data_IF_301491787874
#
_entry.id   IF_301491787874
#
_cell.length_a   1.000
_cell.length_b   1.000
_cell.length_c   1.000
_cell.angle_alpha   90.00
_cell.angle_beta   90.00
_cell.angle_gamma   90.00
#
_symmetry.space_group_name_H-M   'P 1'
#
loop_
_entity.id
_entity.type
_entity.pdbx_description
1 polymer ?
#
# COMPACT_ATOMS: atom_id res chain seq x y z
N UNK A 1 -3.04 -23.18 -16.02
CA UNK A 1 -3.96 -22.54 -15.14
C UNK A 1 -3.07 -22.94 -14.08
N UNK A 2 -3.85 -21.69 -12.83
CA UNK A 2 -2.99 -21.94 -11.31
C UNK A 2 -3.88 -22.93 -10.62
N UNK A 3 -3.17 -24.31 -10.56
CA UNK A 3 -3.55 -24.97 -9.66
C UNK A 3 -4.26 -24.81 -8.23
N UNK A 4 -4.94 -25.58 -7.71
CA UNK A 4 -6.36 -24.99 -6.43
C UNK A 4 -5.04 -25.01 -5.51
N UNK A 5 -5.33 -23.72 -4.54
CA UNK A 5 -4.44 -23.89 -3.18
C UNK A 5 -4.87 -25.11 -2.43
N UNK A 6 -4.13 -25.72 -1.54
CA UNK A 6 -4.21 -26.73 -0.94
C UNK A 6 -5.26 -26.60 0.26
N UNK A 7 -6.42 -27.42 0.82
CA UNK A 7 -7.45 -26.81 1.84
C UNK A 7 -6.38 -26.73 3.15
N UNK A 8 -5.30 -27.58 3.53
CA UNK A 8 -4.63 -27.03 4.81
C UNK A 8 -3.89 -26.05 5.14
N UNK A 9 -3.76 -25.40 3.98
CA UNK A 9 -2.91 -23.59 3.68
C UNK A 9 -3.55 -22.92 3.62
N UNK A 10 -5.02 -22.53 3.37
CA UNK A 10 -6.07 -22.28 3.60
C UNK A 10 -6.43 -22.36 5.07
N UNK A 11 -6.49 -23.23 5.59
CA UNK A 11 -6.96 -23.33 6.98
C UNK A 11 -5.83 -23.03 7.80
N UNK A 12 -4.40 -22.82 7.74
CA UNK A 12 -3.35 -22.15 8.07
C UNK A 12 -3.71 -20.74 8.32
N UNK A 13 -3.61 -20.25 6.85
CA UNK A 13 -4.00 -19.21 6.83
C UNK A 13 -5.25 -18.24 7.35
N UNK A 14 -6.36 -18.74 8.01
CA UNK A 14 -7.49 -18.94 8.69
C UNK A 14 -7.25 -18.73 10.09
N UNK A 15 -6.23 -19.80 10.62
CA UNK A 15 -5.85 -19.46 12.21
C UNK A 15 -4.75 -18.33 12.54
N UNK A 16 -3.78 -18.18 11.57
CA UNK A 16 -2.78 -17.11 11.41
C UNK A 16 -3.35 -15.69 11.62
N UNK A 17 -4.19 -15.79 10.71
CA UNK A 17 -4.89 -14.10 10.02
C UNK A 17 -6.28 -13.59 11.00
N UNK A 18 -5.77 -13.83 12.89
CA UNK A 18 -6.93 -13.29 13.23
C UNK A 18 -7.52 -12.17 12.47
N UNK A 19 -8.58 -12.44 12.91
CA UNK A 19 -10.09 -11.20 12.17
C UNK A 19 -10.02 -10.21 12.88
N UNK A 20 -9.66 -10.12 13.83
CA UNK A 20 -9.82 -8.38 14.70
C UNK A 20 -8.72 -7.66 14.38
N UNK A 21 -7.38 -8.36 14.54
CA UNK A 21 -6.06 -7.94 13.57
C UNK A 21 -6.59 -7.04 12.09
N UNK A 22 -6.91 -7.86 11.16
CA UNK A 22 -6.94 -7.62 10.11
C UNK A 22 -8.66 -6.69 9.95
N UNK A 23 -9.60 -7.00 10.71
CA UNK A 23 -10.75 -5.86 10.58
C UNK A 23 -10.53 -4.53 11.17
N UNK A 24 -9.28 -4.68 12.31
CA UNK A 24 -8.93 -3.12 12.84
C UNK A 24 -8.22 -2.35 12.23
N UNK A 25 -7.89 -2.96 11.08
CA UNK A 25 -7.21 -1.81 9.92
C UNK A 25 -8.08 -1.29 8.84
N UNK A 26 -9.26 -1.22 9.10
CA UNK A 26 -10.23 -0.99 8.21
C UNK A 26 -11.52 -0.31 8.94
N UNK A 27 -11.62 -0.87 10.55
CA UNK A 27 -12.94 -0.43 11.29
C UNK A 27 -12.02 0.08 12.15
N UNK A 28 -12.49 1.18 12.94
CA UNK A 28 -11.98 1.31 14.19
C UNK A 28 -13.34 0.44 15.03
N UNK A 29 -12.57 -0.52 15.87
CA UNK A 29 -13.57 -1.58 16.55
C UNK A 29 -13.70 -1.10 18.29
N UNK A 30 -14.42 -1.40 19.07
CA UNK A 30 -14.47 -0.79 20.12
C UNK A 30 -15.32 -1.95 20.75
N UNK A 31 -14.80 -2.89 22.28
CA UNK A 31 -14.96 -3.63 22.55
C UNK A 31 -16.41 -4.08 23.12
N UNK A 32 -17.64 -4.59 23.01
CA UNK A 32 -18.67 -4.81 22.92
C UNK A 32 -18.87 -6.42 24.29
N UNK A 33 -20.14 -6.75 24.76
CA UNK A 33 -20.32 -7.71 25.69
C UNK A 33 -19.94 -8.95 25.04
N UNK A 34 -19.55 -9.69 26.54
CA UNK A 34 -19.25 -11.16 25.12
C UNK A 34 -17.79 -11.74 24.50
N UNK A 35 -16.99 -10.30 25.18
CA UNK A 35 -15.26 -10.70 24.40
C UNK A 35 -15.62 -10.22 22.75
N UNK A 36 -16.94 -9.77 22.41
CA UNK A 36 -17.10 -9.25 21.19
C UNK A 36 -16.62 -8.23 20.79
N UNK A 37 -16.36 -7.51 19.50
CA UNK A 37 -15.92 -6.26 19.43
C UNK A 37 -17.09 -5.70 18.34
N UNK A 38 -17.00 -3.89 18.31
CA UNK A 38 -18.18 -3.62 17.57
C UNK A 38 -17.77 -2.54 16.73
N UNK A 39 -18.26 -2.13 15.39
CA UNK A 39 -17.92 -1.15 14.85
C UNK A 39 -19.16 -0.43 13.81
N UNK A 40 -18.71 0.79 12.89
CA UNK A 40 -19.43 1.03 11.96
C UNK A 40 -19.27 0.35 10.76
N UNK A 41 -20.31 -0.19 10.10
CA UNK A 41 -19.72 -1.21 8.74
C UNK A 41 -19.44 -0.85 7.89
N UNK A 42 -18.17 -1.92 7.19
CA UNK A 42 -17.62 -0.89 6.18
C UNK A 42 -18.22 -1.24 4.82
N UNK A 43 -19.51 -1.78 4.75
CA UNK A 43 -20.12 -2.40 3.31
C UNK A 43 -21.41 -1.39 3.29
N UNK A 44 -21.93 -0.80 4.27
CA UNK A 44 -23.56 0.17 4.16
C UNK A 44 -22.85 1.20 5.02
N UNK A 45 -23.52 2.06 4.60
CA UNK A 45 -23.66 3.42 5.59
C UNK A 45 -24.99 3.69 6.41
N UNK A 46 -24.04 3.35 7.67
CA UNK A 46 -24.67 3.43 9.12
C UNK A 46 -24.31 4.46 10.43
N UNK A 47 -25.23 4.67 10.99
CA UNK A 47 -24.80 5.72 12.32
C UNK A 47 -24.52 5.30 13.52
N UNK A 48 -25.03 3.87 13.93
CA UNK A 48 -25.14 3.47 14.46
C UNK A 48 -24.76 1.99 14.64
N UNK A 49 -22.93 1.85 15.23
CA UNK A 49 -22.72 -0.05 15.33
C UNK A 49 -23.49 -0.83 15.18
N UNK A 50 -23.55 -1.74 14.33
CA UNK A 50 -23.85 -2.83 13.77
C UNK A 50 -23.34 -3.94 13.64
N UNK A 51 -22.12 -3.57 12.87
CA UNK A 51 -21.32 -4.53 12.76
C UNK A 51 -20.23 -5.23 14.19
N UNK A 52 -20.06 -6.28 14.05
CA UNK A 52 -19.64 -7.47 15.47
C UNK A 52 -18.61 -8.13 14.56
N UNK A 53 -17.32 -8.16 15.17
CA UNK A 53 -16.36 -8.98 15.21
C UNK A 53 -16.22 -10.09 16.55
N UNK A 54 -16.24 -11.59 16.57
CA UNK A 54 -15.90 -12.35 17.46
C UNK A 54 -14.31 -12.62 17.40
N UNK A 55 -13.54 -12.18 18.03
CA UNK A 55 -12.04 -13.08 17.55
C UNK A 55 -12.47 -14.62 18.24
N UNK A 56 -12.81 -14.89 19.15
CA UNK A 56 -12.87 -16.43 19.55
C UNK A 56 -13.64 -17.02 18.35
N UNK A 57 -14.48 -16.77 17.54
CA UNK A 57 -15.22 -17.92 16.43
C UNK A 57 -14.63 -17.27 14.97
N UNK A 58 -13.71 -16.25 15.16
CA UNK A 58 -12.72 -15.90 13.88
C UNK A 58 -13.81 -15.36 12.88
N UNK A 59 -14.74 -14.79 13.41
CA UNK A 59 -16.19 -14.66 11.99
C UNK A 59 -16.52 -12.98 12.83
N UNK A 60 -16.92 -12.19 11.89
CA UNK A 60 -17.16 -11.15 11.50
C UNK A 60 -19.82 -11.13 10.67
N UNK A 61 -20.21 -10.41 11.41
CA UNK A 61 -21.53 -10.28 11.38
C UNK A 61 -21.90 -8.98 11.44
N UNK A 62 -22.71 -8.16 10.58
CA UNK A 62 -23.21 -6.76 10.74
C UNK A 62 -24.60 -7.32 10.41
N UNK A 63 -25.09 -6.71 11.48
CA UNK A 63 -26.79 -6.75 12.08
C UNK A 63 -27.68 -5.91 11.00
N UNK A 64 -26.99 -4.97 10.57
CA UNK A 64 -27.46 -3.73 9.46
C UNK A 64 -27.73 -4.50 8.26
N UNK A 65 -26.56 -5.14 7.39
CA UNK A 65 -26.73 -5.46 6.16
C UNK A 65 -26.90 -6.62 5.77
N UNK A 66 -27.06 -7.49 7.20
CA UNK A 66 -26.58 -8.84 6.96
C UNK A 66 -25.17 -9.37 6.66
N UNK A 67 -24.36 -8.89 6.25
CA UNK A 67 -23.20 -9.36 5.55
C UNK A 67 -22.00 -10.11 6.80
N UNK A 68 -21.80 -11.37 6.52
CA UNK A 68 -21.35 -11.99 7.63
C UNK A 68 -19.64 -13.05 6.81
N UNK A 69 -19.00 -13.49 7.55
CA UNK A 69 -17.84 -14.31 6.98
C UNK A 69 -16.68 -14.04 8.26
N UNK A 70 -15.49 -15.29 7.59
CA UNK A 70 -14.45 -15.44 8.23
C UNK A 70 -13.56 -14.23 7.28
N UNK A 71 -12.23 -14.14 8.01
CA UNK A 71 -11.13 -13.02 7.65
C UNK A 71 -11.14 -12.78 6.28
N UNK A 72 -11.47 -14.27 5.33
CA UNK A 72 -11.18 -14.35 3.89
C UNK A 72 -11.80 -13.34 3.34
N UNK A 73 -13.39 -14.14 3.56
CA UNK A 73 -14.63 -13.15 3.24
C UNK A 73 -14.64 -11.85 3.42
N UNK A 74 -14.38 -11.50 4.62
CA UNK A 74 -14.03 -10.07 4.53
C UNK A 74 -12.82 -9.13 3.76
N UNK A 75 -12.14 -10.06 3.94
CA UNK A 75 -10.96 -9.07 2.18
C UNK A 75 -11.56 -9.22 1.06
N UNK A 76 -12.43 -10.17 0.51
CA UNK A 76 -13.39 -10.79 -0.52
C UNK A 76 -13.97 -9.42 -0.94
N UNK A 77 -14.84 -8.87 -0.03
CA UNK A 77 -15.67 -7.91 -0.33
C UNK A 77 -15.18 -6.21 0.37
N UNK A 78 -13.96 -6.15 1.27
CA UNK A 78 -13.57 -4.43 1.26
C UNK A 78 -12.10 -4.27 0.36
N UNK A 79 -11.98 -5.37 -0.07
CA UNK A 79 -10.90 -5.05 -1.26
C UNK A 79 -11.11 -5.33 -2.19
N UNK A 80 -12.45 -6.23 -2.86
CA UNK A 80 -12.83 -6.30 -3.81
C UNK A 80 -12.11 -7.28 -4.58
N UNK A 81 -11.27 -8.41 -3.21
CA UNK A 81 -10.64 -9.62 -3.85
C UNK A 81 -11.20 -10.53 -4.30
N UNK A 82 -10.90 -11.85 -5.00
CA UNK A 82 -11.23 -12.70 -4.89
C UNK A 82 -10.60 -13.53 -4.41
N UNK A 83 -11.41 -15.14 -4.01
CA UNK A 83 -10.90 -15.60 -2.77
C UNK A 83 -9.64 -16.13 -2.74
N UNK A 84 -8.80 -16.74 -4.09
CA UNK A 84 -7.36 -17.08 -4.01
C UNK A 84 -6.71 -15.36 -4.04
N UNK A 85 -6.89 -14.48 -4.38
CA UNK A 85 -5.89 -13.27 -3.90
C UNK A 85 -5.77 -12.58 -2.98
N UNK A 86 -7.65 -12.55 -2.20
CA UNK A 86 -7.56 -12.81 -0.48
C UNK A 86 -6.68 -14.03 0.57
N UNK A 87 -6.86 -15.15 -0.08
CA UNK A 87 -6.21 -16.10 0.49
C UNK A 87 -4.30 -16.11 0.19
N UNK A 88 -3.50 -15.60 -1.02
CA UNK A 88 -2.59 -14.75 -1.12
C UNK A 88 -1.90 -13.87 -0.38
N UNK A 89 -2.96 -12.63 -0.35
CA UNK A 89 -2.38 -12.07 0.40
C UNK A 89 -2.42 -12.04 1.94
N UNK A 90 -3.39 -12.91 2.68
CA UNK A 90 -3.44 -12.98 4.36
C UNK A 90 -2.26 -13.91 4.48
N UNK A 91 -1.70 -14.74 3.57
CA UNK A 91 -0.74 -15.63 3.37
C UNK A 91 0.96 -14.93 3.46
N UNK A 92 1.00 -13.85 2.52
CA UNK A 92 1.84 -13.25 2.36
C UNK A 92 2.12 -12.18 3.86
N UNK A 93 0.83 -11.81 4.21
CA UNK A 93 0.92 -10.85 5.55
C UNK A 93 1.54 -11.75 6.92
N UNK A 94 0.62 -12.43 6.99
CA UNK A 94 0.94 -13.58 8.18
C UNK A 94 2.30 -14.69 7.91
N UNK A 95 2.99 -14.89 6.94
CA UNK A 95 3.98 -15.58 6.88
C UNK A 95 3.36 -17.23 6.28
N UNK A 96 2.75 -17.43 5.96
CA UNK A 96 1.93 -18.99 5.75
C UNK A 96 2.46 -18.89 4.26
N UNK A 97 3.10 -20.51 3.93
CA UNK A 97 3.24 -20.74 2.49
C UNK A 97 1.96 -21.41 1.80
N UNK A 98 1.72 -21.11 1.01
CA UNK A 98 1.06 -21.60 -0.24
C UNK A 98 1.44 -22.61 -0.98
N UNK A 99 0.54 -23.72 -0.77
CA UNK A 99 0.96 -25.10 -1.88
C UNK A 99 -0.13 -25.37 -2.46
N UNK A 100 -0.45 -25.96 -4.03
CA UNK A 100 -1.06 -25.99 -4.86
C UNK A 100 -1.22 -27.34 -5.66
N UNK A 101 -2.77 -28.03 -5.78
CA UNK A 101 -2.55 -29.57 -5.95
C UNK A 101 -1.85 -30.07 -7.44
N UNK A 102 -1.73 -29.33 -7.78
CA UNK A 102 -1.49 -29.92 -9.64
C UNK A 102 0.52 -29.68 -9.19
N UNK A 103 0.70 -30.64 -9.15
CA UNK A 103 2.16 -31.43 -9.68
C UNK A 103 3.34 -30.39 -8.48
N UNK A 104 4.02 -31.61 -7.89
CA UNK A 104 5.48 -31.36 -6.98
C UNK A 104 5.29 -30.37 -6.15
N UNK A 105 5.88 -31.21 -5.30
CA UNK A 105 6.39 -31.04 -3.93
C UNK A 105 6.91 -29.39 -3.23
N UNK A 106 7.46 -28.49 -4.26
CA UNK A 106 8.43 -27.46 -4.51
C UNK A 106 6.96 -27.06 -3.23
N UNK A 107 7.35 -25.41 -2.63
CA UNK A 107 6.38 -24.99 -2.07
C UNK A 107 6.04 -23.55 -3.15
N UNK A 108 4.69 -23.40 -3.65
CA UNK A 108 4.85 -22.47 -4.21
C UNK A 108 5.43 -20.94 -3.80
N UNK A 109 6.42 -20.94 -4.30
CA UNK A 109 7.18 -19.09 -4.16
C UNK A 109 6.32 -18.71 -5.17
N UNK A 110 5.54 -17.43 -4.33
CA UNK A 110 4.98 -16.09 -5.22
C UNK A 110 5.43 -15.96 -6.38
N UNK A 111 5.32 -15.60 -7.37
CA UNK A 111 5.46 -15.41 -8.55
C UNK A 111 5.85 -14.20 -8.54
N UNK A 112 7.22 -13.87 -8.18
CA UNK A 112 7.90 -12.14 -8.12
C UNK A 112 7.96 -12.13 -6.49
N UNK A 113 8.16 -11.14 -6.12
CA UNK A 113 8.90 -10.48 -5.08
C UNK A 113 7.86 -10.13 -3.74
N UNK A 114 7.95 -10.91 -2.38
CA UNK A 114 6.97 -10.68 -1.59
C UNK A 114 6.24 -9.50 -1.14
N UNK A 115 5.12 -9.33 -1.01
CA UNK A 115 5.15 -8.62 -0.70
C UNK A 115 5.27 -7.53 0.40
N UNK A 116 5.86 -7.80 1.62
CA UNK A 116 6.85 -7.10 2.43
C UNK A 116 7.98 -6.77 1.16
N UNK A 117 8.94 -7.15 1.18
CA UNK A 117 10.27 -6.65 0.31
C UNK A 117 9.76 -5.59 -0.67
N UNK A 118 8.77 -6.16 -1.42
CA UNK A 118 8.24 -4.55 -2.32
C UNK A 118 7.75 -2.98 -1.32
N UNK A 119 7.17 -3.30 -0.39
CA UNK A 119 7.04 -2.48 0.62
C UNK A 119 8.53 -1.97 1.29
N UNK A 120 9.24 -2.53 1.83
CA UNK A 120 10.54 -2.56 2.09
C UNK A 120 11.25 -1.73 1.18
N UNK A 121 11.73 -2.06 -0.23
CA UNK A 121 12.32 -1.29 -1.08
C UNK A 121 11.72 0.14 -1.37
N UNK A 122 10.73 0.50 -1.19
CA UNK A 122 9.79 1.82 -1.34
C UNK A 122 10.22 2.45 -0.21
N UNK A 123 10.17 2.00 1.19
CA UNK A 123 10.87 2.56 2.26
C UNK A 123 12.34 3.09 2.54
N UNK A 124 13.06 2.01 1.86
CA UNK A 124 14.53 2.89 1.25
C UNK A 124 14.60 3.80 0.18
N UNK A 125 13.59 3.56 -0.77
CA UNK A 125 13.81 4.21 -2.15
C UNK A 125 13.08 5.58 -1.71
N UNK A 126 11.97 6.02 -0.69
CA UNK A 126 11.51 7.02 0.15
C UNK A 126 12.66 7.87 1.08
N UNK A 127 13.14 7.02 1.55
CA UNK A 127 14.40 7.75 2.54
C UNK A 127 15.39 8.33 1.38
N UNK A 128 16.17 7.41 0.54
CA UNK A 128 16.73 7.56 -0.70
C UNK A 128 16.35 9.13 -1.05
N UNK A 129 15.08 9.48 -1.63
CA UNK A 129 15.15 10.31 -1.97
C UNK A 129 14.50 11.89 -1.17
N UNK A 130 14.36 11.30 -0.02
CA UNK A 130 14.22 12.70 1.00
C UNK A 130 16.16 13.18 1.73
N UNK A 131 16.62 11.92 1.10
CA UNK A 131 18.00 12.49 1.31
C UNK A 131 18.98 13.27 0.15
N UNK A 132 18.53 12.44 -0.96
CA UNK A 132 18.96 13.28 -2.60
C UNK A 132 17.96 14.82 -1.98
N UNK A 133 16.51 15.31 -1.79
CA UNK A 133 16.06 16.91 -1.60
C UNK A 133 17.55 17.33 -0.72
N UNK A 134 17.90 17.03 0.25
CA UNK A 134 19.12 18.24 1.09
C UNK A 134 20.55 17.95 0.40
N UNK A 135 20.48 17.05 -0.46
CA UNK A 135 21.85 16.98 -1.44
C UNK A 135 22.01 18.59 -2.23
N UNK A 136 23.13 18.62 -2.80
CA UNK A 136 23.97 19.64 -3.55
C UNK A 136 22.88 19.66 -4.97
N UNK A 137 22.67 18.74 -5.61
CA UNK A 137 21.82 18.49 -6.76
C UNK A 137 20.53 18.87 -7.25
N UNK A 138 19.66 18.79 -5.69
CA UNK A 138 18.46 19.30 -5.63
C UNK A 138 18.08 21.27 -5.26
N UNK A 139 18.76 21.64 -5.82
CA UNK A 139 18.76 23.26 -5.47
C UNK A 139 17.52 23.72 -5.92
N UNK A 140 17.43 23.20 -7.81
CA UNK A 140 15.95 23.43 -8.81
C UNK A 140 14.72 23.43 -7.95
N UNK A 141 14.79 22.02 -7.10
CA UNK A 141 13.73 21.12 -6.51
C UNK A 141 13.69 22.01 -5.46
N UNK A 142 14.22 22.07 -4.35
CA UNK A 142 14.11 23.00 -3.12
C UNK A 142 13.94 24.98 -3.57
N UNK A 143 13.72 25.08 -4.16
CA UNK A 143 13.69 26.59 -5.00
C UNK A 143 11.97 26.32 -5.39
N UNK A 144 11.21 24.98 -6.49
CA UNK A 144 10.52 25.02 -6.52
C UNK A 144 9.77 24.85 -5.47
N UNK A 145 10.03 23.95 -4.66
CA UNK A 145 8.89 23.85 -2.70
C UNK A 145 8.73 25.67 -2.99
N UNK A 146 10.08 25.85 -2.44
CA UNK A 146 9.86 27.36 -1.39
C UNK A 146 8.65 28.43 -2.63
N UNK A 147 9.02 28.50 -4.06
CA UNK A 147 8.05 29.46 -4.29
C UNK A 147 6.68 28.58 -4.53
N UNK A 148 6.21 27.71 -4.02
CA UNK A 148 4.73 27.02 -3.70
C UNK A 148 4.78 27.28 -2.00
N UNK A 149 5.26 27.98 -1.32
CA UNK A 149 5.45 27.86 0.14
C UNK A 149 5.37 26.25 1.21
N UNK A 150 6.09 25.34 0.42
CA UNK A 150 6.78 24.38 0.83
C UNK A 150 7.78 24.64 1.71
N UNK A 151 8.10 24.42 2.73
CA UNK A 151 9.02 24.83 4.03
C UNK A 151 9.75 23.07 4.00
N UNK A 152 10.58 23.53 4.65
CA UNK A 152 11.38 22.48 5.03
C UNK A 152 10.78 21.19 5.82
N UNK A 153 9.79 21.52 6.91
CA UNK A 153 8.81 21.17 7.86
C UNK A 153 7.56 20.45 6.42
N UNK A 154 6.99 21.24 6.02
CA UNK A 154 5.98 20.74 5.29
C UNK A 154 6.74 19.81 4.45
N UNK A 155 7.61 19.59 3.82
CA UNK A 155 8.40 18.31 2.98
C UNK A 155 8.42 17.55 3.68
N UNK A 156 8.93 17.69 5.12
CA UNK A 156 9.72 16.36 5.85
C UNK A 156 7.97 15.76 6.31
N UNK A 157 6.78 16.54 6.63
CA UNK A 157 5.43 15.72 6.91
C UNK A 157 4.81 14.99 5.98
N UNK A 158 5.48 15.73 4.28
CA UNK A 158 4.55 14.81 3.29
C UNK A 158 5.62 13.76 2.48
N UNK A 159 6.48 13.70 3.56
CA UNK A 159 8.07 12.93 2.72
C UNK A 159 8.17 13.10 1.38
N UNK A 160 8.37 14.37 1.13
CA UNK A 160 8.96 15.17 -0.20
C UNK A 160 10.20 14.32 -0.70
N UNK A 161 10.84 14.20 -1.40
CA UNK A 161 11.76 13.58 -2.27
C UNK A 161 12.48 14.32 -3.55
N UNK A 162 13.71 14.16 -3.61
CA UNK A 162 13.97 14.21 -5.13
C UNK A 162 14.74 13.23 -5.59
N UNK A 163 14.42 13.06 -6.67
CA UNK A 163 14.89 12.00 -8.00
C UNK A 163 16.24 12.14 -8.75
N UNK A 164 17.60 12.19 -8.31
CA UNK A 164 18.73 12.80 -8.90
C UNK A 164 18.38 12.41 -10.76
N UNK A 165 19.49 12.89 -10.85
CA UNK A 165 19.23 13.52 -12.93
C UNK A 165 19.77 11.81 -13.44
N UNK A 166 21.00 11.40 -12.60
CA UNK A 166 21.87 10.19 -12.91
C UNK A 166 21.19 9.13 -13.51
N UNK A 167 19.99 8.91 -13.29
CA UNK A 167 19.32 7.77 -14.05
C UNK A 167 19.80 6.18 -13.55
N UNK A 168 20.57 6.01 -12.61
CA UNK A 168 21.00 4.58 -12.04
C UNK A 168 21.30 4.74 -10.40
N UNK A 169 21.14 5.55 -9.82
CA UNK A 169 20.98 6.37 -8.55
C UNK A 169 20.73 5.40 -7.69
N UNK A 170 19.58 5.38 -7.78
CA UNK A 170 18.49 4.65 -7.21
C UNK A 170 18.35 2.74 -7.24
N UNK A 171 19.23 2.39 -8.34
CA UNK A 171 19.16 1.55 -8.37
C UNK A 171 21.01 0.78 -7.94
N UNK A 172 21.60 1.76 -8.00
CA UNK A 172 22.97 1.55 -7.28
C UNK A 172 22.82 1.34 -5.68
N UNK A 173 21.84 2.32 -5.21
CA UNK A 173 21.12 2.13 -3.79
C UNK A 173 20.54 1.16 -3.46
N UNK A 174 19.74 0.57 -4.03
CA UNK A 174 18.89 -0.53 -3.71
C UNK A 174 19.78 -2.09 -3.83
N UNK A 175 20.58 -1.92 -4.75
CA UNK A 175 21.74 -2.63 -5.14
C UNK A 175 22.44 -3.44 -4.04
N UNK A 176 22.82 -1.96 -3.08
CA UNK A 176 23.53 -1.62 -1.81
C UNK A 176 22.93 -2.32 -0.56
N UNK A 177 21.25 -2.24 -0.88
CA UNK A 177 20.66 -2.54 0.54
C UNK A 177 20.58 -4.27 0.03
N UNK A 178 20.61 -4.89 -0.79
CA UNK A 178 20.35 -6.37 -1.27
C UNK A 178 19.52 -6.55 -1.51
N UNK A 179 18.50 -5.38 -2.28
CA UNK A 179 17.76 -5.83 -3.04
C UNK A 179 18.33 -6.34 -4.54
N UNK A 180 17.30 -6.83 -5.39
CA UNK A 180 17.50 -7.75 -6.48
C UNK A 180 16.58 -6.34 -7.80
N UNK A 181 17.50 -6.52 -8.49
CA UNK A 181 16.82 -5.95 -9.68
C UNK A 181 15.15 -6.53 -10.43
N UNK A 182 15.22 -7.23 -9.62
CA UNK A 182 13.56 -8.28 -10.11
C UNK A 182 13.00 -7.62 -8.84
N UNK A 183 13.07 -7.32 -8.14
CA UNK A 183 12.42 -7.00 -6.59
C UNK A 183 12.03 -5.90 -6.91
N UNK A 184 13.13 -4.89 -7.21
CA UNK A 184 13.20 -3.45 -7.84
C UNK A 184 12.32 -2.75 -8.86
N UNK A 185 12.17 -3.64 -10.27
CA UNK A 185 10.98 -3.86 -11.24
C UNK A 185 9.63 -4.28 -11.13
N UNK A 186 9.81 -4.95 -9.49
CA UNK A 186 8.31 -5.18 -9.58
C UNK A 186 7.70 -4.76 -8.49
N UNK A 187 8.64 -3.61 -7.80
CA UNK A 187 8.37 -2.33 -7.15
C UNK A 187 7.89 -1.29 -8.16
N UNK A 188 8.17 -1.44 -9.42
CA UNK A 188 7.81 0.09 -10.24
C UNK A 188 9.04 1.20 -9.74
N UNK A 189 9.73 0.66 -9.09
CA UNK A 189 10.97 1.75 -8.59
C UNK A 189 12.04 1.55 -9.84
N UNK A 190 12.32 1.05 -10.36
CA UNK A 190 13.58 0.57 -11.62
C UNK A 190 12.95 -0.03 -12.69
N UNK A 191 13.16 0.33 -13.79
CA UNK A 191 12.87 0.14 -15.40
C UNK A 191 13.64 -0.69 -15.85
N UNK A 192 13.06 -1.49 -17.20
CA UNK A 192 14.30 -2.66 -17.48
C UNK A 192 14.29 -1.81 -19.15
N UNK A 193 15.07 -1.56 -19.81
CA UNK A 193 15.74 -1.20 -21.01
C UNK A 193 17.08 -2.06 -21.96
N UNK A 194 17.87 -1.18 -21.99
CA UNK A 194 18.87 -2.14 -22.71
C UNK A 194 20.11 -2.03 -20.77
N UNK A 195 19.64 -1.89 -20.39
CA UNK A 195 19.85 -1.64 -18.56
C UNK A 195 19.35 -1.10 -18.14
N UNK A 196 19.15 -2.05 -16.72
CA UNK A 196 18.16 -1.05 -15.43
C UNK A 196 18.50 0.61 -15.28
N UNK A 197 17.37 0.99 -15.27
CA UNK A 197 17.47 2.48 -14.79
C UNK A 197 16.34 2.67 -13.93
N UNK A 198 16.63 3.96 -13.29
CA UNK A 198 15.35 4.36 -12.50
C UNK A 198 14.57 4.96 -13.32
N UNK A 199 13.57 4.78 -12.58
CA UNK A 199 11.71 5.08 -13.15
C UNK A 199 11.46 7.03 -13.28
N UNK A 200 12.16 7.31 -12.00
CA UNK A 200 11.99 8.98 -11.57
C UNK A 200 13.25 9.60 -11.78
N UNK A 201 13.60 10.34 -12.86
CA UNK A 201 14.96 11.19 -13.26
C UNK A 201 14.62 12.60 -12.85
N UNK A 202 15.42 13.46 -12.02
CA UNK A 202 15.25 14.80 -12.36
C UNK A 202 13.79 15.11 -11.96
N UNK A 203 13.67 14.82 -11.09
CA UNK A 203 12.17 15.18 -10.34
C UNK A 203 11.53 15.41 -8.81
N UNK A 204 11.00 16.26 -8.29
CA UNK A 204 9.96 16.13 -7.22
C UNK A 204 9.02 14.74 -7.20
N UNK A 205 9.79 14.17 -5.98
CA UNK A 205 8.55 12.70 -5.81
C UNK A 205 8.22 12.73 -4.36
N UNK A 206 6.94 12.29 -4.58
CA UNK A 206 5.77 12.58 -3.03
C UNK A 206 5.60 11.12 -3.34
N UNK A 207 5.68 10.58 -2.05
CA UNK A 207 5.54 8.79 -1.17
C UNK A 207 3.78 8.95 -1.43
N UNK A 208 3.66 7.91 -2.33
CA UNK A 208 1.53 6.92 -2.65
C UNK A 208 2.20 6.29 -1.00
N UNK A 209 1.09 6.16 0.04
CA UNK A 209 0.96 5.37 1.46
C UNK A 209 -0.17 5.25 1.35
N UNK A 210 -0.30 3.61 1.78
CA UNK A 210 -1.77 2.75 2.30
C UNK A 210 -2.13 3.44 3.69
N UNK A 211 -3.02 3.60 4.36
CA UNK A 211 -3.66 3.61 5.18
C UNK A 211 -2.89 3.59 6.93
N UNK A 212 -2.32 2.33 6.57
CA UNK A 212 -1.47 2.06 7.34
C UNK A 212 0.16 2.53 7.72
N UNK A 213 0.58 3.62 6.45
CA UNK A 213 1.36 4.69 6.41
C UNK A 213 2.69 4.01 5.24
N UNK A 214 2.45 2.30 5.48
CA UNK A 214 3.07 2.14 4.06
C UNK A 214 3.63 2.20 3.08
N UNK A 215 4.94 2.82 2.48
CA UNK A 215 4.61 3.80 1.33
C UNK A 215 4.52 2.14 0.23
N UNK A 216 3.87 2.54 -0.68
CA UNK A 216 3.47 1.86 -2.14
C UNK A 216 3.95 1.89 -3.23
N UNK A 217 4.21 3.53 -3.55
CA UNK A 217 4.33 4.10 -4.91
C UNK A 217 4.74 5.46 -4.85
N UNK A 218 5.02 6.12 -5.58
CA UNK A 218 5.43 7.59 -5.68
C UNK A 218 4.62 8.35 -6.97
N UNK A 219 4.02 9.34 -6.73
CA UNK A 219 4.08 10.42 -7.87
C UNK A 219 5.17 11.37 -7.90
N UNK A 220 5.56 11.54 -9.05
CA UNK A 220 6.62 12.43 -9.82
C UNK A 220 6.24 13.43 -10.59
N UNK A 221 6.91 14.80 -9.94
CA UNK A 221 6.64 16.19 -10.63
C UNK A 221 7.93 16.81 -11.58
N UNK A 222 7.75 16.92 -12.71
CA UNK A 222 8.89 17.28 -13.83
C UNK A 222 8.85 19.09 -13.44
N UNK A 223 10.27 19.21 -13.36
CA UNK A 223 10.75 19.93 -12.88
C UNK A 223 11.87 21.01 -13.25
N UNK A 224 12.33 20.20 -14.34
CA UNK A 224 13.46 20.57 -15.83
C UNK A 224 12.23 20.59 -16.65
N UNK A 225 13.27 21.46 -17.80
CA UNK A 225 12.63 21.35 -18.81
C UNK A 225 13.17 20.47 -20.04
N UNK A 226 14.06 20.26 -19.75
CA UNK A 226 15.16 19.18 -20.63
C UNK A 226 14.63 17.73 -20.30
N UNK A 227 13.73 17.86 -19.19
CA UNK A 227 13.46 15.93 -19.03
C UNK A 227 12.73 15.24 -20.62
N UNK A 228 13.05 14.17 -20.52
CA UNK A 228 12.81 13.45 -21.77
C UNK A 228 11.55 13.07 -21.82
N UNK A 229 10.96 12.97 -20.85
CA UNK A 229 9.28 12.89 -20.65
C UNK A 229 8.20 13.99 -20.28
N UNK A 230 7.53 14.50 -21.31
CA UNK A 230 7.33 15.56 -21.38
C UNK A 230 5.77 16.11 -20.51
N UNK A 231 5.27 14.47 -20.03
CA UNK A 231 4.28 14.42 -19.11
C UNK A 231 4.87 15.57 -17.39
N UNK A 232 3.90 16.32 -17.38
CA UNK A 232 3.89 16.97 -16.20
C UNK A 232 4.30 16.01 -14.74
N UNK A 233 3.31 15.24 -14.89
CA UNK A 233 3.07 14.35 -13.84
C UNK A 233 3.49 12.70 -13.98
N UNK A 234 4.15 11.92 -13.43
CA UNK A 234 4.71 10.82 -13.63
C UNK A 234 4.07 10.25 -12.31
N UNK A 235 3.71 9.05 -12.43
CA UNK A 235 3.14 7.91 -10.79
C UNK A 235 3.91 6.60 -11.50
N UNK A 236 4.06 5.83 -9.99
CA UNK A 236 4.51 4.25 -9.84
C UNK A 236 3.41 3.74 -10.99
N UNK A 237 4.08 2.76 -11.75
CA UNK A 237 3.30 2.02 -12.87
C UNK A 237 2.11 0.86 -11.71
N UNK A 238 0.90 0.36 -11.82
CA UNK A 238 0.44 -0.72 -11.38
C UNK A 238 1.80 -1.88 -11.21
N UNK A 239 1.58 -1.92 -9.50
CA UNK A 239 1.80 -2.91 -9.44
C UNK A 239 1.49 -4.50 -8.49
N UNK A 240 1.95 -5.34 -7.94
CA UNK A 240 1.30 -5.69 -6.99
C UNK A 240 0.88 -5.80 -5.49
N UNK A 241 1.57 -4.25 -5.44
CA UNK A 241 1.06 -3.29 -3.80
C UNK A 241 0.59 -1.88 -4.56
N UNK A 242 0.46 -1.59 -5.57
CA UNK A 242 0.03 -0.44 -5.85
C UNK A 242 -1.04 -0.20 -6.99
N UNK A 243 -2.34 0.06 -6.93
CA UNK A 243 -3.35 0.34 -7.87
C UNK A 243 -4.05 1.42 -8.29
N UNK A 244 -3.68 2.54 -8.85
CA UNK A 244 -4.03 3.89 -8.96
C UNK A 244 -5.73 3.71 -8.23
N UNK A 245 -6.67 2.95 -9.12
CA UNK A 245 -8.11 2.93 -8.49
C UNK A 245 -8.10 2.92 -7.25
N UNK A 246 -7.54 2.40 -6.31
CA UNK A 246 -7.72 1.86 -5.00
C UNK A 246 -6.94 2.28 -4.28
N UNK A 247 -6.31 3.95 -4.26
CA UNK A 247 -5.38 4.47 -3.23
C UNK A 247 -5.65 6.35 -3.20
N UNK A 248 -6.34 6.43 -2.15
CA UNK A 248 -6.53 8.03 -1.78
C UNK A 248 -5.18 8.67 -1.66
N UNK A 249 -4.45 9.56 -2.41
CA UNK A 249 -3.03 10.02 -1.55
C UNK A 249 -3.56 10.83 -0.04
N UNK A 250 -2.70 10.65 0.39
CA UNK A 250 -2.51 11.56 1.94
C UNK A 250 -3.59 10.82 2.94
N UNK A 251 -4.31 9.97 2.75
CA UNK A 251 -5.33 8.77 3.75
C UNK A 251 -4.48 8.71 4.67
N UNK A 252 -3.42 8.50 5.05
CA UNK A 252 -2.35 8.00 5.67
C UNK A 252 -2.13 9.43 7.07
N UNK A 253 -2.02 10.62 6.74
CA UNK A 253 -2.15 11.72 6.94
C UNK A 253 -3.35 12.01 7.52
N UNK A 254 -4.91 11.96 6.95
CA UNK A 254 -5.92 12.27 7.14
C UNK A 254 -6.51 11.56 7.91
N UNK A 255 -6.26 10.20 8.56
CA UNK A 255 -6.47 8.98 8.94
C UNK A 255 -7.36 9.92 10.75
N UNK A 256 -5.70 9.83 11.18
CA UNK A 256 -5.98 10.63 12.40
C UNK A 256 -7.24 12.18 12.88
N UNK A 257 -7.40 13.08 11.33
CA UNK A 257 -8.27 13.47 11.54
C UNK A 257 -9.59 13.60 11.23
N UNK A 258 -9.85 12.61 10.36
CA UNK A 258 -10.92 11.64 9.85
C UNK A 258 -11.86 10.89 11.47
N UNK A 259 -10.92 10.50 12.09
CA UNK A 259 -11.38 9.58 13.42
C UNK A 259 -12.38 10.45 13.98
N UNK A 260 -11.52 11.59 14.17
CA UNK A 260 -12.13 12.47 15.00
C UNK A 260 -13.20 13.10 14.88
N UNK A 261 -13.58 13.30 13.91
CA UNK A 261 -15.05 13.63 13.19
C UNK A 261 -15.81 13.02 12.94
N UNK A 262 -17.00 12.72 13.66
CA UNK A 262 -18.12 11.95 13.97
C UNK A 262 -18.53 12.30 12.67
N UNK A 263 -18.61 13.22 11.84
CA UNK A 263 -19.65 13.54 10.37
C UNK A 263 -18.68 13.73 9.59
N UNK A 264 -18.56 13.33 8.25
CA UNK A 264 -17.52 14.01 6.82
C UNK A 264 -19.23 14.32 6.04
N UNK A 265 -20.52 15.34 6.32
CA UNK A 265 -21.07 15.82 5.36
C UNK A 265 -19.62 16.21 3.93
N UNK A 266 -19.53 15.59 2.47
CA UNK A 266 -19.25 15.91 1.58
C UNK A 266 -20.39 16.83 1.30
N UNK A 267 -20.70 17.91 1.19
CA UNK A 267 -21.48 18.77 0.27
C UNK A 267 -21.11 19.26 -1.13
N UNK A 268 -21.17 19.11 -2.07
CA UNK A 268 -20.58 19.21 -3.05
C UNK A 268 -21.31 21.01 -3.43
N UNK A 269 -21.14 21.57 -3.62
CA UNK A 269 -21.92 22.92 -4.01
C UNK A 269 -22.72 22.46 -5.57
N UNK A 270 -24.05 22.23 -5.13
CA UNK A 270 -24.86 22.13 -6.70
C UNK A 270 -24.68 23.40 -7.32
N UNK A 271 -24.15 23.82 -8.45
CA UNK A 271 -24.44 24.93 -9.27
C UNK A 271 -25.72 24.14 -10.45
#
# INVERSE_FOLDING_TARGET
MAGRIRDDDIAEVREKARIDDVVSGYVTLKRAGGGSLKGLCPFHDEKTPSFNVNPARQFFHCFGCGEGGDVISFLMKVDGLTFTESVERLADKFGVQLRREDGDDEPVRPRGPARGRLIEAHKVAQQFYAEQLAGPDAVVARQFLHERGFDQSAAATFGVGFAPRDGEALVRHLRGRRFSDEESVAAGLVALGRSHYDRFRGRLVWPIREANGDTIGFGARRIFDDDRIEAKYLNTSETAIYKKSQVLYGIDLARTAMKAVSYTHLTLPTN
#
